data_IF_379858258310
#
_entry.id   IF_379858258310
#
_cell.length_a   1.000
_cell.length_b   1.000
_cell.length_c   1.000
_cell.angle_alpha   90.00
_cell.angle_beta   90.00
_cell.angle_gamma   90.00
#
_symmetry.space_group_name_H-M   'P 1'
#
loop_
_entity.id
_entity.type
_entity.pdbx_description
1 polymer ?
#
# COMPACT_ATOMS: atom_id res chain seq x y z
N UNK A 1 27.97 37.31 -2.41
CA UNK A 1 26.95 36.29 -1.63
C UNK A 1 25.68 36.38 -1.70
N UNK A 2 24.76 37.47 -1.57
CA UNK A 2 23.53 37.66 -2.03
C UNK A 2 22.71 36.74 -3.30
N UNK A 3 23.39 37.18 -4.10
CA UNK A 3 23.25 36.48 -4.78
C UNK A 3 22.71 34.52 -5.23
N UNK A 4 23.92 34.29 -4.39
CA UNK A 4 24.07 32.88 -4.82
C UNK A 4 22.90 32.43 -3.97
N UNK A 5 22.60 32.83 -2.58
CA UNK A 5 21.64 32.67 -1.83
C UNK A 5 19.94 32.59 -3.06
N UNK A 6 19.97 34.00 -3.52
CA UNK A 6 18.33 34.00 -3.90
C UNK A 6 18.70 32.78 -5.42
N UNK A 7 19.67 32.39 -6.23
CA UNK A 7 19.70 31.12 -7.07
C UNK A 7 19.37 29.72 -6.09
N UNK A 8 19.63 29.66 -5.00
CA UNK A 8 19.24 28.35 -4.14
C UNK A 8 18.40 28.48 -3.94
N UNK A 9 17.62 29.48 -3.58
CA UNK A 9 16.13 29.80 -3.37
C UNK A 9 15.23 29.38 -4.52
N UNK A 10 15.26 29.82 -5.20
CA UNK A 10 14.69 29.39 -7.03
C UNK A 10 14.80 27.92 -7.02
N UNK A 11 16.13 27.54 -7.57
CA UNK A 11 16.00 26.30 -7.12
C UNK A 11 15.21 25.59 -6.20
N UNK A 12 15.16 25.28 -5.18
CA UNK A 12 14.40 24.43 -4.17
C UNK A 12 12.79 24.72 -4.62
N UNK A 13 12.47 25.96 -4.59
CA UNK A 13 11.22 26.03 -5.16
C UNK A 13 10.59 25.24 -6.54
N UNK A 14 11.57 24.95 -7.10
CA UNK A 14 11.13 23.96 -8.24
C UNK A 14 10.91 22.53 -8.04
N UNK A 15 11.79 22.37 -7.42
CA UNK A 15 12.16 20.62 -6.37
C UNK A 15 10.61 19.87 -5.80
N UNK A 16 10.54 20.99 -5.22
CA UNK A 16 9.39 20.73 -4.14
C UNK A 16 7.96 20.36 -4.06
N UNK A 17 7.54 20.59 -5.36
CA UNK A 17 6.27 20.67 -6.31
C UNK A 17 6.58 19.09 -7.04
N UNK A 18 7.67 18.69 -7.72
CA UNK A 18 7.94 17.45 -8.47
C UNK A 18 7.70 16.59 -7.12
N UNK A 19 8.76 16.62 -6.40
CA UNK A 19 8.82 15.53 -5.46
C UNK A 19 7.31 15.16 -4.72
N UNK A 20 5.71 15.97 -4.36
CA UNK A 20 4.96 15.70 -3.50
C UNK A 20 3.88 14.74 -4.82
N UNK A 21 3.96 14.92 -6.16
CA UNK A 21 3.10 14.38 -6.91
C UNK A 21 3.89 12.37 -7.25
N UNK A 22 5.43 12.37 -7.40
CA UNK A 22 5.53 10.84 -7.39
C UNK A 22 5.11 10.13 -6.01
N UNK A 23 5.44 10.92 -4.95
CA UNK A 23 4.78 10.08 -3.67
C UNK A 23 3.74 9.69 -3.73
N UNK A 24 2.48 10.67 -3.96
CA UNK A 24 1.69 9.60 -4.32
C UNK A 24 0.95 8.41 -5.72
N UNK A 25 1.59 8.86 -6.77
CA UNK A 25 1.94 7.82 -7.74
C UNK A 25 2.49 6.64 -6.74
N UNK A 26 3.59 7.07 -5.86
CA UNK A 26 4.15 5.17 -5.61
C UNK A 26 3.43 4.49 -4.67
N UNK A 27 2.77 5.59 -3.63
CA UNK A 27 1.83 4.89 -2.65
C UNK A 27 0.75 4.30 -3.15
N UNK A 28 0.11 4.66 -4.22
CA UNK A 28 -1.03 4.04 -5.07
C UNK A 28 -0.60 2.75 -5.64
N UNK A 29 0.60 2.63 -6.38
CA UNK A 29 1.49 1.33 -6.56
C UNK A 29 1.60 0.63 -5.93
N UNK A 30 2.34 1.31 -4.71
CA UNK A 30 2.31 0.10 -3.69
C UNK A 30 1.49 -0.24 -2.92
N UNK A 31 0.43 -0.25 -2.80
CA UNK A 31 -1.10 -0.18 -1.80
C UNK A 31 -1.63 -1.49 -3.40
N UNK A 32 -1.29 -1.22 -4.76
CA UNK A 32 -2.24 -1.83 -5.49
C UNK A 32 -1.21 -3.38 -5.53
N UNK A 33 0.11 -3.50 -5.50
CA UNK A 33 0.82 -4.44 -5.09
C UNK A 33 0.71 -5.33 -3.82
N UNK A 34 0.42 -4.54 -2.66
CA UNK A 34 0.28 -5.30 -1.82
C UNK A 34 -1.40 -5.76 -1.50
N UNK A 35 -2.66 -5.14 -2.49
CA UNK A 35 -3.81 -5.89 -2.58
C UNK A 35 -3.77 -6.64 -3.07
N UNK A 36 -2.92 -6.92 -4.49
CA UNK A 36 -2.64 -8.33 -5.02
C UNK A 36 -1.48 -9.70 -4.09
N UNK A 37 -0.62 -9.32 -3.37
CA UNK A 37 -0.01 -10.14 -2.49
C UNK A 37 -0.65 -10.93 -2.00
N UNK A 38 -1.68 -9.93 -0.98
CA UNK A 38 -2.26 -10.40 0.05
C UNK A 38 -3.74 -11.08 -0.48
N UNK A 39 -3.86 -11.14 -1.47
CA UNK A 39 -5.20 -11.64 -2.25
C UNK A 39 -4.60 -13.18 -2.73
N UNK A 40 -2.97 -12.73 -3.05
CA UNK A 40 -2.71 -14.32 -3.24
C UNK A 40 -2.28 -15.00 -1.57
N UNK A 41 -2.01 -14.50 -0.86
CA UNK A 41 -1.93 -15.04 0.64
C UNK A 41 -3.46 -15.88 1.00
N UNK A 42 -4.43 -15.07 0.80
CA UNK A 42 -5.83 -15.12 0.82
C UNK A 42 -6.10 -17.03 0.46
N UNK A 43 -5.41 -16.57 -1.29
CA UNK A 43 -5.72 -18.30 -2.21
C UNK A 43 -4.86 -19.23 -1.64
N UNK A 44 -3.51 -18.32 -0.92
CA UNK A 44 -2.74 -20.09 -0.58
C UNK A 44 -3.46 -20.60 0.38
N UNK A 45 -3.81 -19.56 1.88
CA UNK A 45 -4.56 -19.98 2.93
C UNK A 45 -5.90 -20.72 2.72
N UNK A 46 -6.74 -20.53 1.40
CA UNK A 46 -7.55 -21.39 0.89
C UNK A 46 -7.50 -22.94 0.25
N UNK A 47 -6.26 -22.46 -0.58
CA UNK A 47 -5.59 -24.03 -0.69
C UNK A 47 -4.67 -24.99 0.21
N UNK A 48 -4.31 -25.05 1.89
CA UNK A 48 -3.87 -25.02 2.72
C UNK A 48 -5.10 -25.70 3.58
N UNK A 49 -6.36 -24.99 3.72
CA UNK A 49 -7.05 -24.77 4.95
C UNK A 49 -8.65 -25.29 4.13
N UNK A 50 -8.73 -25.68 2.73
CA UNK A 50 -9.92 -25.48 1.94
C UNK A 50 -10.89 -24.87 1.98
N UNK A 51 -10.58 -23.52 3.03
CA UNK A 51 -11.52 -22.72 3.34
C UNK A 51 -11.15 -21.07 3.23
N UNK A 52 -11.96 -20.19 2.50
CA UNK A 52 -12.00 -18.81 2.92
C UNK A 52 -11.70 -18.22 4.34
N UNK A 53 -10.24 -17.17 4.59
CA UNK A 53 -10.11 -16.68 5.93
C UNK A 53 -11.37 -16.19 6.40
N UNK A 54 -11.69 -16.27 7.84
CA UNK A 54 -12.74 -15.46 7.98
C UNK A 54 -12.13 -13.73 7.86
N UNK A 55 -11.03 -13.31 8.47
CA UNK A 55 -10.51 -12.01 7.98
C UNK A 55 -9.44 -11.61 7.48
N UNK A 56 -8.96 -10.90 7.18
CA UNK A 56 -7.23 -10.55 6.88
C UNK A 56 -6.64 -10.55 8.64
N UNK A 57 -7.23 -10.31 9.63
CA UNK A 57 -6.55 -10.89 10.79
C UNK A 57 -6.22 -12.00 11.13
N UNK A 58 -7.06 -13.06 10.95
CA UNK A 58 -6.48 -14.60 10.85
C UNK A 58 -5.35 -14.74 9.70
N UNK A 59 -5.15 -14.56 8.24
CA UNK A 59 -3.97 -14.28 7.82
C UNK A 59 -2.57 -13.32 8.61
N UNK A 60 -3.05 -12.28 9.18
CA UNK A 60 -1.67 -11.86 10.18
C UNK A 60 -1.32 -13.20 11.28
N UNK A 61 -2.58 -13.58 11.98
CA UNK A 61 -2.21 -13.98 13.07
C UNK A 61 -1.91 -15.71 12.84
N UNK A 62 -1.79 -16.04 11.74
CA UNK A 62 -1.23 -17.36 10.96
C UNK A 62 -0.10 -17.01 9.81
N UNK A 63 0.92 -15.81 10.51
CA UNK A 63 1.85 -15.56 9.66
C UNK A 63 1.79 -15.50 8.25
N UNK A 64 0.73 -15.36 7.24
CA UNK A 64 0.74 -15.51 5.92
C UNK A 64 0.47 -14.35 5.32
N UNK A 65 0.71 -13.20 6.14
CA UNK A 65 0.89 -11.45 5.77
C UNK A 65 1.06 -10.79 6.88
N UNK A 66 1.99 -9.87 6.53
CA UNK A 66 3.04 -9.08 7.48
C UNK A 66 2.26 -7.87 8.17
N UNK A 67 1.40 -7.21 6.91
CA UNK A 67 0.46 -5.88 6.77
C UNK A 67 -0.65 -6.11 5.97
N UNK A 68 -1.91 -5.27 6.15
CA UNK A 68 -3.02 -4.95 5.75
C UNK A 68 -3.19 -3.93 5.24
N UNK A 69 -2.63 -2.72 5.69
CA UNK A 69 -2.47 -1.60 5.96
C UNK A 69 -1.65 -0.78 4.92
N UNK A 70 -1.93 0.10 3.50
CA UNK A 70 -1.38 0.78 3.25
C UNK A 70 -0.62 2.34 3.81
N UNK A 71 0.09 2.66 3.35
CA UNK A 71 1.43 3.47 4.12
C UNK A 71 0.50 4.52 4.05
N UNK A 72 -0.70 5.13 3.60
CA UNK A 72 -1.41 6.55 3.75
C UNK A 72 -3.00 5.94 4.93
N UNK A 73 -2.68 5.06 5.68
CA UNK A 73 -3.33 4.42 6.86
C UNK A 73 -4.71 3.75 6.44
N UNK A 74 -4.61 3.91 5.10
CA UNK A 74 -5.93 3.09 4.39
C UNK A 74 -5.82 1.37 4.45
N UNK A 75 -6.48 0.67 5.38
CA UNK A 75 -6.86 -0.50 4.75
C UNK A 75 -7.59 -1.09 3.98
N UNK A 76 -6.86 -2.32 3.73
CA UNK A 76 -8.20 -3.18 2.44
C UNK A 76 -9.28 -3.89 2.98
N UNK A 77 -10.08 -3.45 2.14
CA UNK A 77 -11.39 -3.97 2.27
C UNK A 77 -11.21 -5.64 2.26
N UNK A 78 -11.45 -6.56 2.92
CA UNK A 78 -11.54 -7.78 2.53
C UNK A 78 -13.23 -8.59 2.30
N UNK A 79 -13.39 -9.12 1.07
CA UNK A 79 -15.07 -9.75 1.27
C UNK A 79 -14.65 -11.19 1.28
N UNK A 80 -15.53 -11.71 2.76
CA UNK A 80 -15.37 -12.97 3.38
C UNK A 80 -16.37 -13.90 2.44
N UNK A 81 -17.33 -13.25 1.17
CA UNK A 81 -18.36 -14.15 0.58
C UNK A 81 -17.12 -14.60 -0.49
N UNK A 82 -16.44 -13.47 -1.16
CA UNK A 82 -15.83 -14.15 -2.50
C UNK A 82 -14.56 -14.13 -2.52
N UNK A 83 -13.47 -13.93 -0.98
CA UNK A 83 -12.30 -14.31 -0.84
C UNK A 83 -11.51 -12.93 -1.31
N UNK A 84 -12.50 -11.78 -1.79
CA UNK A 84 -11.61 -10.83 -2.72
C UNK A 84 -11.07 -9.16 -1.86
N UNK A 85 -9.66 -8.78 -2.12
CA UNK A 85 -8.61 -7.95 -1.20
C UNK A 85 -9.02 -6.64 -2.32
N UNK A 86 -9.96 -5.77 -1.91
CA UNK A 86 -9.79 -4.24 -2.21
C UNK A 86 -8.89 -3.42 -2.05
N UNK A 87 -8.96 -2.60 -2.45
CA UNK A 87 -8.82 -0.79 -2.07
C UNK A 87 -9.34 0.04 -1.95
N UNK A 88 -10.14 0.19 -0.75
CA UNK A 88 -10.89 1.42 -0.70
C UNK A 88 -11.20 2.41 -1.26
#
# INVERSE_FOLDING_TARGET
>A
MLIVLFIISLLLLLVIPNLGKQQQTIQKKGCTALQKMVQSSVEAYRLDNEQLPESLSVLKEQDYITTYKCNNKVELLYDKANGTVSIP
#
